data_IF_617816950032
#
_entry.id   IF_617816950032
#
_cell.length_a   1.000
_cell.length_b   1.000
_cell.length_c   1.000
_cell.angle_alpha   90.00
_cell.angle_beta   90.00
_cell.angle_gamma   90.00
#
_symmetry.space_group_name_H-M   'P 1'
#
loop_
_entity.id
_entity.type
_entity.pdbx_description
1 polymer ?
#
# COMPACT_ATOMS: atom_id res chain seq x y z
N UNK A 1 -7.95 -4.82 27.96
CA UNK A 1 -7.02 -3.68 27.29
C UNK A 1 -5.82 -4.22 26.57
N UNK A 2 -4.71 -5.08 26.99
CA UNK A 2 -3.72 -5.62 26.54
C UNK A 2 -4.34 -6.61 25.30
N UNK A 3 -5.07 -7.18 25.21
CA UNK A 3 -5.21 -8.06 23.88
C UNK A 3 -6.34 -7.20 22.91
N UNK A 4 -6.43 -6.25 22.58
CA UNK A 4 -7.49 -4.96 22.08
C UNK A 4 -6.26 -4.64 21.43
N UNK A 5 -5.24 -3.94 22.10
CA UNK A 5 -3.91 -3.31 22.01
C UNK A 5 -3.29 -3.70 21.20
N UNK A 6 -3.23 -5.83 21.26
CA UNK A 6 -2.27 -6.42 20.11
C UNK A 6 -3.15 -6.60 19.19
N UNK A 7 -4.44 -6.73 18.83
CA UNK A 7 -5.01 -6.83 17.78
C UNK A 7 -4.95 -5.44 16.80
N UNK A 8 -4.69 -4.00 17.41
CA UNK A 8 -4.76 -3.11 16.97
C UNK A 8 -2.77 -3.00 16.21
N UNK A 9 -2.43 -3.30 17.09
CA UNK A 9 -0.87 -3.30 16.47
C UNK A 9 -0.76 -4.65 15.09
N UNK A 10 -1.00 -5.05 15.57
CA UNK A 10 -1.35 -6.55 14.42
C UNK A 10 -2.03 -5.88 13.36
N UNK A 11 -2.92 -5.31 12.87
CA UNK A 11 -4.14 -4.66 12.35
C UNK A 11 -3.02 -3.50 11.21
N UNK A 12 -2.00 -3.09 12.69
CA UNK A 12 -1.55 -1.43 11.59
C UNK A 12 -2.15 -0.42 11.19
N UNK A 13 -3.29 -0.12 11.74
CA UNK A 13 -4.42 0.57 10.86
C UNK A 13 -3.48 1.71 9.67
N UNK A 14 -2.99 2.25 10.69
CA UNK A 14 -1.33 3.36 9.89
C UNK A 14 -1.10 2.95 8.11
N UNK A 15 -1.02 2.18 7.83
CA UNK A 15 -0.81 1.37 6.81
C UNK A 15 -2.18 1.42 5.59
N UNK A 16 -3.25 1.47 6.38
CA UNK A 16 -4.49 1.05 5.57
C UNK A 16 -4.60 2.23 4.63
N UNK A 17 -4.05 3.50 4.91
CA UNK A 17 -3.51 4.60 4.25
C UNK A 17 -2.75 4.15 2.25
N UNK A 18 -2.07 2.87 2.78
CA UNK A 18 -1.35 2.70 1.69
C UNK A 18 -1.97 1.79 0.63
N UNK A 19 -3.34 1.52 0.85
CA UNK A 19 -3.98 1.00 0.22
C UNK A 19 -5.63 1.72 -0.43
N UNK A 20 -5.96 2.66 0.84
CA UNK A 20 -6.89 3.42 0.72
C UNK A 20 -6.31 4.69 -0.64
N UNK A 21 -5.17 5.38 -0.29
CA UNK A 21 -5.04 6.41 -1.08
C UNK A 21 -4.75 6.00 -3.06
N UNK A 22 -4.18 4.91 -3.40
CA UNK A 22 -4.28 4.29 -4.76
C UNK A 22 -5.65 4.36 -5.46
N UNK A 23 -6.97 3.99 -4.53
CA UNK A 23 -8.18 3.73 -4.76
C UNK A 23 -8.63 5.27 -4.70
N UNK A 24 -8.55 6.05 -4.02
CA UNK A 24 -9.05 7.38 -3.83
C UNK A 24 -8.41 8.09 -4.96
N UNK A 25 -7.29 8.32 -5.30
CA UNK A 25 -6.94 8.73 -6.50
C UNK A 25 -7.30 8.22 -7.66
N UNK A 26 -7.50 6.96 -7.69
CA UNK A 26 -8.31 6.07 -9.05
C UNK A 26 -9.67 6.37 -8.85
N UNK A 27 -10.48 6.92 -8.23
CA UNK A 27 -11.39 7.40 -7.97
C UNK A 27 -11.56 8.92 -8.01
N UNK A 28 -10.80 9.88 -7.72
CA UNK A 28 -10.94 11.00 -8.25
C UNK A 28 -10.66 11.16 -9.64
N UNK A 29 -9.69 10.23 -10.22
CA UNK A 29 -9.20 10.48 -11.96
C UNK A 29 -10.65 10.00 -12.82
N UNK A 30 -11.34 9.11 -12.08
CA UNK A 30 -12.54 8.68 -12.42
C UNK A 30 -13.84 9.03 -12.64
N UNK A 31 -13.99 10.03 -11.91
CA UNK A 31 -14.84 10.92 -11.69
C UNK A 31 -14.53 12.09 -12.27
N UNK A 32 -14.12 12.95 -12.71
CA UNK A 32 -13.51 13.94 -13.45
C UNK A 32 -13.04 13.49 -14.87
N UNK A 33 -13.03 12.35 -15.11
CA UNK A 33 -12.71 12.13 -16.63
C UNK A 33 -14.11 12.22 -17.61
N UNK A 34 -13.92 12.93 -18.16
CA UNK A 34 -15.25 13.77 -19.37
C UNK A 34 -15.57 12.40 -20.22
N UNK A 35 -15.07 11.34 -20.23
CA UNK A 35 -15.19 10.24 -21.52
C UNK A 35 -16.24 8.87 -20.35
N UNK A 36 -16.30 9.01 -18.95
CA UNK A 36 -17.12 8.02 -18.38
C UNK A 36 -17.22 8.51 -16.52
N UNK A 37 -17.51 9.79 -16.41
CA UNK A 37 -17.80 9.70 -15.20
C UNK A 37 -18.29 8.92 -14.50
N UNK A 38 -17.63 8.13 -13.14
CA UNK A 38 -18.36 7.37 -12.62
C UNK A 38 -19.09 8.43 -10.96
N UNK A 39 -19.99 8.28 -10.72
CA UNK A 39 -20.71 8.39 -9.42
C UNK A 39 -19.76 7.52 -8.20
N UNK A 40 -19.72 8.53 -7.07
CA UNK A 40 -19.63 7.68 -5.80
C UNK A 40 -21.18 6.83 -5.84
N UNK A 41 -20.70 5.54 -6.05
CA UNK A 41 -21.69 4.52 -5.43
C UNK A 41 -21.67 3.21 -5.18
N UNK A 42 -22.33 2.29 -4.33
CA UNK A 42 -22.46 1.16 -3.67
C UNK A 42 -20.95 0.37 -3.99
N UNK A 43 -20.63 0.57 -5.28
CA UNK A 43 -19.82 -0.21 -6.24
C UNK A 43 -18.06 0.74 -5.36
N UNK A 44 -18.10 1.69 -5.74
CA UNK A 44 -16.60 2.52 -5.52
C UNK A 44 -16.70 2.31 -3.87
N UNK A 45 -18.03 2.11 -2.91
CA UNK A 45 -17.22 2.13 -1.76
C UNK A 45 -16.85 0.72 -1.20
N UNK A 46 -17.00 -0.39 -2.54
CA UNK A 46 -17.04 -2.05 -2.32
C UNK A 46 -15.36 -2.25 -2.89
N UNK A 47 -15.12 -1.35 -3.56
CA UNK A 47 -13.75 -0.99 -3.84
C UNK A 47 -12.82 -1.01 -3.08
N UNK A 48 -13.18 0.45 -2.59
CA UNK A 48 -12.37 0.67 -1.25
C UNK A 48 -12.16 -0.11 0.24
N UNK A 49 -13.51 -0.63 0.12
CA UNK A 49 -13.97 -1.89 1.41
C UNK A 49 -12.56 -2.79 1.15
N UNK A 50 -12.79 -3.59 -0.08
CA UNK A 50 -11.91 -4.84 -0.71
C UNK A 50 -10.66 -4.12 -0.13
N UNK A 51 -10.00 -2.96 -0.94
CA UNK A 51 -8.54 -2.75 -0.99
C UNK A 51 -8.31 -2.33 0.71
N UNK A 52 -9.15 -1.99 1.73
CA UNK A 52 -8.82 -1.71 2.84
C UNK A 52 -8.46 -3.35 3.48
N UNK A 53 -9.62 -4.55 3.37
CA UNK A 53 -9.53 -5.49 3.59
C UNK A 53 -8.34 -6.16 3.43
N UNK A 54 -7.54 -6.10 1.94
CA UNK A 54 -6.76 -7.00 1.44
C UNK A 54 -5.27 -6.36 1.77
N UNK A 55 -5.33 -5.07 2.73
CA UNK A 55 -4.74 -4.19 3.58
C UNK A 55 -4.35 -5.00 5.17
N UNK A 56 -5.43 -5.02 5.65
CA UNK A 56 -5.60 -6.27 6.94
C UNK A 56 -5.11 -7.46 6.55
N UNK A 57 -5.75 -8.37 5.47
CA UNK A 57 -5.35 -9.75 5.07
C UNK A 57 -3.68 -9.45 5.34
N UNK A 58 -2.75 -8.30 4.47
CA UNK A 58 -1.61 -8.47 4.31
C UNK A 58 -0.84 -8.14 5.54
N UNK A 59 -1.36 -7.24 6.37
CA UNK A 59 -0.78 -6.94 7.28
C UNK A 59 -0.67 -8.17 8.87
N UNK A 60 -2.14 -9.14 8.77
CA UNK A 60 -2.30 -10.22 9.43
C UNK A 60 -1.65 -11.40 9.33
N UNK A 61 -1.43 -11.47 7.68
CA UNK A 61 -0.17 -12.40 7.33
C UNK A 61 1.27 -12.22 7.86
N UNK A 62 1.30 -10.57 7.44
CA UNK A 62 2.64 -10.19 8.21
C UNK A 62 3.46 -10.22 9.47
N UNK A 63 2.26 -10.56 10.43
CA UNK A 63 2.12 -10.83 11.97
C UNK A 63 2.86 -12.47 11.78
N UNK A 64 1.64 -13.25 11.36
CA UNK A 64 2.09 -14.69 11.50
C UNK A 64 3.37 -15.08 10.38
N UNK A 65 3.68 -14.24 9.95
CA UNK A 65 5.40 -14.76 9.32
C UNK A 65 6.32 -14.70 10.27
N UNK A 66 5.99 -13.47 11.24
CA UNK A 66 7.05 -12.66 11.96
C UNK A 66 6.72 -13.33 13.11
N UNK A 67 6.14 -14.36 13.72
CA UNK A 67 5.85 -15.19 14.94
C UNK A 67 7.15 -15.73 15.66
N UNK A 68 7.96 -15.77 14.56
CA UNK A 68 9.52 -16.17 15.50
C UNK A 68 10.22 -14.88 15.93
N UNK A 69 10.09 -13.88 15.45
CA UNK A 69 10.28 -12.06 16.23
C UNK A 69 10.08 -11.94 17.37
N UNK A 70 9.18 -12.37 17.98
CA UNK A 70 8.24 -12.43 18.83
C UNK A 70 9.35 -12.65 20.43
N UNK A 71 10.40 -13.80 19.75
CA UNK A 71 11.24 -13.82 21.06
C UNK A 71 12.33 -13.06 21.82
N UNK A 72 11.83 -11.82 21.08
CA UNK A 72 12.91 -10.64 21.62
C UNK A 72 12.61 -9.84 22.48
N UNK A 73 13.48 -9.51 23.76
CA UNK A 73 12.61 -9.31 24.95
C UNK A 73 12.17 -7.52 24.21
N UNK A 74 11.48 -7.31 25.15
CA UNK A 74 10.59 -6.08 25.06
C UNK A 74 11.55 -4.72 25.40
N UNK A 75 12.50 -4.20 25.42
CA UNK A 75 13.36 -3.27 25.49
C UNK A 75 13.72 -3.00 23.81
N UNK A 76 13.77 -3.63 22.80
CA UNK A 76 14.28 -3.41 21.70
C UNK A 76 13.63 -3.31 20.81
N UNK A 77 12.46 -2.70 21.16
CA UNK A 77 11.08 -3.11 20.07
C UNK A 77 10.53 -1.17 20.37
N UNK A 78 10.75 -0.60 19.66
CA UNK A 78 10.12 0.80 19.96
C UNK A 78 8.41 0.32 19.89
N UNK A 79 7.81 1.79 19.83
CA UNK A 79 6.76 1.72 19.91
C UNK A 79 5.89 0.74 19.56
N UNK A 80 6.22 0.38 17.79
CA UNK A 80 5.25 -0.74 16.88
C UNK A 80 5.96 -1.59 17.08
N UNK A 81 6.42 -2.53 18.00
CA UNK A 81 7.10 -3.58 18.45
C UNK A 81 6.11 -4.19 19.73
N UNK A 82 5.31 -3.32 20.51
CA UNK A 82 4.61 -4.00 21.16
C UNK A 82 3.53 -5.17 20.84
N UNK A 83 3.83 -6.24 19.70
CA UNK A 83 3.12 -7.12 19.94
C UNK A 83 3.80 -8.06 20.88
N UNK A 84 2.89 -7.97 22.00
CA UNK A 84 2.54 -9.01 22.87
C UNK A 84 2.20 -10.11 22.07
N UNK A 85 3.40 -10.93 21.70
CA UNK A 85 2.79 -12.02 21.18
C UNK A 85 3.17 -13.34 21.70
N UNK A 86 1.62 -13.44 22.93
CA UNK A 86 1.35 -14.58 23.81
C UNK A 86 -0.44 -14.36 23.81
N UNK A 87 -0.55 -13.43 23.09
CA UNK A 87 -2.32 -12.98 22.70
C UNK A 87 -2.84 -14.01 21.84
N UNK A 88 -2.64 -13.58 20.12
CA UNK A 88 -2.94 -14.14 19.43
C UNK A 88 -2.46 -15.43 19.13
N UNK A 89 -3.26 -16.81 18.99
CA UNK A 89 -2.98 -17.89 18.36
C UNK A 89 -3.17 -17.93 16.93
N UNK A 90 -1.70 -18.81 16.27
CA UNK A 90 -1.28 -18.96 14.84
C UNK A 90 -2.59 -19.51 14.46
N UNK A 91 -3.89 -20.28 15.25
CA UNK A 91 -5.14 -20.61 14.59
C UNK A 91 -6.31 -19.84 14.58
N UNK A 92 -6.04 -18.61 15.42
CA UNK A 92 -6.47 -17.62 15.21
C UNK A 92 -6.23 -16.69 13.88
N UNK A 93 -5.01 -16.30 13.73
CA UNK A 93 -4.44 -15.37 12.81
C UNK A 93 -5.06 -15.56 11.28
N UNK A 94 -5.02 -17.37 11.28
CA UNK A 94 -5.52 -17.86 10.27
C UNK A 94 -7.37 -17.94 10.13
N UNK A 95 -7.71 -18.52 11.26
CA UNK A 95 -9.10 -18.18 10.81
C UNK A 95 -9.95 -16.23 10.69
N UNK A 96 -9.11 -15.39 11.26
CA UNK A 96 -9.11 -13.85 11.08
C UNK A 96 -8.90 -13.70 9.18
N UNK A 97 -7.66 -14.36 8.59
CA UNK A 97 -7.60 -14.23 7.52
C UNK A 97 -8.68 -14.99 6.21
N UNK A 98 -9.28 -16.06 6.72
CA UNK A 98 -9.85 -16.74 6.36
C UNK A 98 -11.58 -16.04 5.97
N UNK A 99 -11.72 -15.12 7.29
CA UNK A 99 -12.99 -14.50 7.71
C UNK A 99 -12.79 -13.15 6.81
N UNK A 100 -11.70 -12.44 6.63
CA UNK A 100 -11.80 -11.31 5.90
C UNK A 100 -11.74 -11.67 4.55
N UNK A 101 -11.36 -12.98 4.37
CA UNK A 101 -11.53 -13.13 2.54
C UNK A 101 -13.00 -13.82 2.14
N UNK A 102 -13.50 -13.93 3.25
CA UNK A 102 -15.08 -14.36 3.24
C UNK A 102 -15.87 -12.93 2.92
N UNK A 103 -15.79 -12.16 3.74
CA UNK A 103 -16.09 -10.71 3.65
C UNK A 103 -16.05 -10.47 2.40
N UNK A 104 -14.57 -10.33 2.21
CA UNK A 104 -14.51 -9.53 0.90
C UNK A 104 -15.26 -10.43 -0.08
N UNK A 105 -15.23 -11.38 -0.56
CA UNK A 105 -16.13 -11.91 -1.73
C UNK A 105 -17.66 -11.67 -1.22
N UNK A 106 -17.82 -12.08 0.01
CA UNK A 106 -19.19 -11.37 0.10
C UNK A 106 -20.04 -10.30 -0.55
N UNK A 107 -19.07 -9.25 -0.19
CA UNK A 107 -19.21 -7.97 -0.44
C UNK A 107 -19.16 -7.55 -2.06
N UNK A 108 -18.24 -8.65 -2.74
CA UNK A 108 -18.37 -8.28 -4.25
C UNK A 108 -19.69 -9.28 -4.94
N UNK A 109 -19.99 -10.35 -4.30
CA UNK A 109 -21.09 -10.70 -4.02
C UNK A 109 -22.41 -10.40 -4.39
N UNK A 110 -22.53 -9.06 -3.17
CA UNK A 110 -23.15 -8.33 -2.98
C UNK A 110 -23.64 -7.40 -4.11
N UNK A 111 -22.55 -6.85 -4.15
CA UNK A 111 -22.44 -5.35 -4.94
C UNK A 111 -23.13 -6.45 -6.52
N UNK A 112 -22.30 -7.43 -6.96
CA UNK A 112 -22.57 -8.32 -8.62
C UNK A 112 -24.42 -8.22 -8.33
N UNK A 113 -24.62 -8.90 -7.40
CA UNK A 113 -26.52 -9.15 -7.25
C UNK A 113 -27.12 -7.72 -7.64
N UNK A 114 -26.75 -6.67 -6.55
CA UNK A 114 -27.25 -5.56 -6.42
C UNK A 114 -27.11 -4.72 -7.59
N UNK A 115 -26.14 -4.52 -8.69
CA UNK A 115 -25.90 -3.67 -9.75
C UNK A 115 -25.93 -4.51 -11.08
N UNK A 116 -26.21 -5.76 -11.03
CA UNK A 116 -26.37 -6.53 -12.30
C UNK A 116 -24.53 -6.32 -12.92
N UNK A 117 -23.61 -6.35 -12.13
CA UNK A 117 -22.78 -6.47 -12.80
C UNK A 117 -22.19 -7.32 -13.88
N UNK A 118 -21.17 -7.09 -14.84
CA UNK A 118 -20.89 -8.17 -15.79
C UNK A 118 -20.36 -8.87 -15.23
N UNK A 119 -20.11 -10.45 -15.44
CA UNK A 119 -19.38 -11.52 -14.95
C UNK A 119 -18.20 -11.29 -14.92
N UNK A 120 -17.51 -10.97 -15.88
CA UNK A 120 -16.14 -10.45 -15.89
C UNK A 120 -15.83 -9.59 -15.06
N UNK A 121 -15.93 -8.82 -14.85
CA UNK A 121 -16.20 -7.76 -13.64
C UNK A 121 -15.73 -7.85 -12.77
N UNK A 122 -16.78 -8.90 -12.08
CA UNK A 122 -16.77 -8.68 -10.54
C UNK A 122 -15.96 -10.27 -10.64
N UNK A 123 -15.82 -10.97 -11.46
CA UNK A 123 -15.02 -12.50 -11.84
C UNK A 123 -13.37 -12.14 -11.63
N UNK A 124 -13.07 -11.03 -12.52
CA UNK A 124 -11.91 -10.24 -12.37
C UNK A 124 -11.19 -10.22 -10.77
N UNK A 125 -12.34 -9.47 -10.42
CA UNK A 125 -12.36 -8.93 -9.23
C UNK A 125 -11.98 -10.11 -7.80
N UNK A 126 -12.83 -11.16 -7.84
CA UNK A 126 -12.62 -12.07 -7.21
C UNK A 126 -11.47 -12.40 -8.00
N UNK A 127 -11.06 -13.22 -8.51
CA UNK A 127 -9.60 -13.51 -9.32
C UNK A 127 -8.32 -12.99 -8.45
N UNK A 128 -8.55 -11.24 -8.18
CA UNK A 128 -7.60 -10.50 -7.38
C UNK A 128 -7.68 -10.99 -6.30
N UNK A 129 -8.80 -11.41 -5.55
CA UNK A 129 -8.56 -11.54 -3.84
C UNK A 129 -8.51 -12.71 -3.64
N UNK A 130 -8.24 -13.78 -4.39
CA UNK A 130 -7.70 -14.90 -4.75
C UNK A 130 -6.13 -14.60 -4.80
N UNK A 131 -5.71 -14.17 -5.85
CA UNK A 131 -4.65 -13.77 -5.76
C UNK A 131 -3.59 -13.01 -4.76
N UNK A 132 -4.13 -11.84 -4.41
CA UNK A 132 -4.00 -11.37 -3.06
C UNK A 132 -3.96 -12.32 -1.90
N UNK A 133 -4.67 -13.73 -1.46
CA UNK A 133 -4.76 -14.22 -0.49
C UNK A 133 -3.38 -15.30 -0.63
N UNK A 134 -3.49 -15.84 -2.05
CA UNK A 134 -2.31 -16.70 -2.25
C UNK A 134 -0.76 -15.88 -1.46
N UNK A 135 -0.91 -15.01 -2.62
CA UNK A 135 0.55 -13.95 -2.20
C UNK A 135 0.98 -13.87 -0.72
N UNK A 136 -0.33 -13.29 0.00
CA UNK A 136 -0.37 -13.29 2.03
C UNK A 136 0.42 -14.76 2.10
N UNK A 137 0.14 -15.86 1.79
CA UNK A 137 0.19 -16.86 1.95
C UNK A 137 1.65 -17.58 1.49
N UNK A 138 2.14 -17.42 0.35
CA UNK A 138 3.06 -18.31 -0.49
C UNK A 138 4.51 -17.11 -0.51
N UNK A 139 4.03 -15.54 -0.36
CA UNK A 139 5.01 -14.68 -0.48
C UNK A 139 6.45 -14.87 0.11
N UNK A 140 6.63 -15.78 1.49
CA UNK A 140 7.81 -16.26 1.98
C UNK A 140 9.00 -17.22 1.02
N UNK A 141 7.96 -18.08 -0.09
CA UNK A 141 8.86 -18.73 -1.15
C UNK A 141 9.52 -18.24 -2.57
N UNK A 142 9.05 -16.54 -2.04
CA UNK A 142 9.58 -16.44 -3.27
C UNK A 142 11.00 -16.45 -3.65
N UNK A 143 11.80 -17.29 -4.58
CA UNK A 143 13.45 -17.37 -4.62
C UNK A 143 14.18 -15.97 -4.96
N UNK A 144 13.29 -15.13 -5.59
CA UNK A 144 14.43 -14.11 -5.85
C UNK A 144 14.63 -12.67 -5.09
N UNK A 145 15.25 -12.60 -4.62
CA UNK A 145 15.96 -10.80 -3.55
C UNK A 145 14.78 -9.69 -4.00
N UNK A 146 14.40 -8.83 -3.00
CA UNK A 146 14.14 -7.85 -3.89
C UNK A 146 12.05 -8.21 -4.70
N UNK A 147 11.79 -9.24 -4.97
CA UNK A 147 10.75 -9.76 -5.72
C UNK A 147 9.43 -9.52 -5.16
N UNK A 148 9.53 -9.93 -3.67
CA UNK A 148 8.40 -9.27 -2.69
C UNK A 148 8.17 -7.88 -2.58
N UNK A 149 8.70 -6.92 -2.87
CA UNK A 149 9.27 -5.50 -2.47
C UNK A 149 8.45 -5.37 -4.02
N UNK A 150 9.14 -5.48 -5.14
CA UNK A 150 8.78 -5.48 -6.31
C UNK A 150 7.40 -5.88 -6.73
N UNK A 151 6.66 -6.73 -5.99
CA UNK A 151 5.43 -7.46 -6.28
C UNK A 151 4.47 -6.59 -5.32
N UNK A 152 4.74 -6.41 -4.63
CA UNK A 152 3.93 -5.68 -3.26
C UNK A 152 3.63 -4.03 -3.86
N UNK A 153 4.81 -3.51 -4.46
CA UNK A 153 4.56 -2.11 -5.17
C UNK A 153 4.00 -2.16 -6.47
N UNK A 154 3.78 -3.09 -7.12
CA UNK A 154 2.93 -3.68 -8.03
C UNK A 154 1.55 -4.02 -8.13
N UNK A 155 1.34 -4.82 -7.01
CA UNK A 155 0.04 -5.08 -6.07
C UNK A 155 -0.71 -3.76 -5.43
N UNK A 156 0.14 -2.90 -5.38
CA UNK A 156 -0.67 -1.51 -4.21
C UNK A 156 -0.77 -0.30 -5.64
N UNK A 157 0.16 -0.31 -6.18
CA UNK A 157 0.31 0.40 -7.41
C UNK A 157 -1.03 0.03 -9.22
N UNK A 158 0.03 -0.22 -9.73
CA UNK A 158 -0.81 -0.65 -11.17
C UNK A 158 -1.94 -1.41 -10.95
N UNK A 159 -1.78 -2.79 -10.28
CA UNK A 159 -2.84 -4.10 -9.91
C UNK A 159 -3.87 -2.95 -9.34
N UNK A 160 -3.53 -2.73 -7.97
CA UNK A 160 -5.01 -2.52 -7.45
C UNK A 160 -5.81 -0.95 -8.31
N UNK A 161 -4.85 -0.01 -8.86
CA UNK A 161 -5.46 0.99 -9.51
C UNK A 161 -6.17 0.80 -10.92
N UNK A 162 -5.79 0.07 -11.65
CA UNK A 162 -5.92 -0.52 -12.71
C UNK A 162 -7.32 -1.70 -12.51
N UNK A 163 -7.21 -2.51 -11.55
CA UNK A 163 -8.41 -3.25 -11.51
C UNK A 163 -9.45 -2.51 -10.92
N UNK A 164 -9.58 -1.45 -10.29
CA UNK A 164 -10.12 -0.30 -9.44
C UNK A 164 -11.07 0.16 -10.73
N UNK A 165 -10.33 0.35 -11.41
CA UNK A 165 -11.01 1.65 -12.47
C UNK A 165 -11.94 0.94 -14.00
N UNK A 166 -11.22 -0.87 -13.67
CA UNK A 166 -11.76 -2.37 -14.60
C UNK A 166 -13.16 -2.47 -13.66
N UNK A 167 -12.92 -2.29 -12.71
CA UNK A 167 -14.08 -2.94 -11.37
C UNK A 167 -15.30 -2.27 -12.11
N UNK A 168 -15.05 -0.87 -11.50
CA UNK A 168 -15.72 0.25 -11.61
C UNK A 168 -16.63 1.17 -13.32
N UNK A 169 -15.40 1.13 -14.18
CA UNK A 169 -16.13 1.46 -15.63
C UNK A 169 -16.31 -0.10 -16.51
N UNK A 170 -15.70 -1.20 -16.55
CA UNK A 170 -15.67 -2.02 -17.26
C UNK A 170 -14.71 -1.78 -18.39
N UNK A 171 -13.62 -0.69 -18.15
CA UNK A 171 -12.62 0.02 -19.32
C UNK A 171 -11.07 -0.28 -18.36
N UNK A 172 -10.57 -0.46 -19.29
CA UNK A 172 -9.04 0.29 -18.68
C UNK A 172 -8.77 1.68 -18.87
N UNK A 173 -8.20 2.36 -18.11
CA UNK A 173 -7.98 3.84 -18.26
C UNK A 173 -6.59 3.98 -18.06
N UNK A 174 -5.80 4.81 -19.24
CA UNK A 174 -4.69 5.08 -19.27
C UNK A 174 -4.01 5.96 -18.65
N UNK A 175 -4.94 6.84 -17.92
CA UNK A 175 -4.29 7.75 -17.29
C UNK A 175 -4.37 7.09 -15.71
N UNK A 176 -5.18 6.40 -15.29
CA UNK A 176 -5.10 5.77 -14.23
C UNK A 176 -3.80 4.99 -14.07
N UNK A 177 -3.57 4.28 -15.45
CA UNK A 177 -2.15 3.48 -15.27
C UNK A 177 -1.11 4.59 -15.38
N UNK A 178 -1.01 5.29 -15.62
CA UNK A 178 0.42 6.33 -16.00
C UNK A 178 0.12 6.87 -14.51
N UNK A 179 -0.85 7.30 -13.58
CA UNK A 179 -0.79 7.42 -11.97
C UNK A 179 -0.53 6.79 -11.35
N UNK A 180 -0.62 5.20 -11.56
CA UNK A 180 -0.24 4.32 -11.12
C UNK A 180 1.61 3.82 -11.11
N UNK A 181 1.86 4.25 -11.23
CA UNK A 181 3.29 4.03 -11.82
C UNK A 181 4.11 4.81 -11.00
N UNK A 182 4.36 6.23 -10.92
CA UNK A 182 4.98 6.41 -9.39
C UNK A 182 4.34 6.52 -8.16
N UNK A 183 3.02 5.89 -8.04
CA UNK A 183 2.47 5.34 -6.87
C UNK A 183 3.43 3.72 -6.78
N UNK A 184 3.39 3.19 -7.33
CA UNK A 184 4.42 2.16 -7.29
C UNK A 184 5.91 2.58 -6.58
N UNK A 185 6.64 3.80 -7.53
CA UNK A 185 7.56 3.68 -7.16
C UNK A 185 7.71 4.21 -6.05
N UNK A 186 6.74 5.24 -5.58
CA UNK A 186 6.95 5.55 -3.81
C UNK A 186 6.40 4.44 -3.14
N UNK A 187 5.54 3.20 -2.97
CA UNK A 187 6.03 2.31 -2.69
C UNK A 187 6.92 1.33 -2.52
N UNK A 188 7.40 1.16 -3.36
CA UNK A 188 9.33 0.66 -3.70
C UNK A 188 10.26 1.33 -2.30
N UNK A 189 10.57 2.86 -2.84
CA UNK A 189 11.03 3.57 -1.69
C UNK A 189 10.38 3.30 -0.40
N UNK A 190 9.49 3.20 0.21
CA UNK A 190 9.19 2.68 1.37
C UNK A 190 9.47 1.50 1.61
N UNK A 191 9.17 0.64 1.27
CA UNK A 191 9.88 -1.09 1.23
C UNK A 191 11.35 -1.26 1.17
N UNK A 192 11.84 -0.43 0.39
CA UNK A 192 13.47 -0.18 0.40
C UNK A 192 14.17 0.07 1.85
N UNK A 193 13.55 1.56 1.99
CA UNK A 193 13.58 2.11 3.73
C UNK A 193 13.49 1.19 4.53
N UNK A 194 12.12 0.66 4.53
CA UNK A 194 11.61 -0.68 5.53
C UNK A 194 12.73 -1.71 5.74
N UNK A 195 13.24 -2.31 4.55
CA UNK A 195 14.43 -3.38 4.19
C UNK A 195 15.88 -3.07 4.74
N UNK A 196 15.80 -1.87 5.35
CA UNK A 196 17.40 -0.74 5.34
C UNK A 196 16.79 -1.06 7.08
N UNK A 197 15.69 -0.48 7.55
CA UNK A 197 15.42 -0.78 9.09
C UNK A 197 15.38 -1.88 9.44
N UNK A 198 15.18 -3.27 8.95
CA UNK A 198 15.16 -4.39 9.41
C UNK A 198 16.13 -5.40 9.02
N UNK A 199 16.90 -4.58 8.48
CA UNK A 199 18.41 -5.60 8.03
C UNK A 199 19.28 -6.20 9.13
N UNK A 200 19.39 -5.59 10.37
CA UNK A 200 20.35 -6.01 11.60
C UNK A 200 19.57 -7.09 12.09
N UNK A 201 18.21 -7.04 11.80
CA UNK A 201 17.45 -8.41 12.54
C UNK A 201 17.28 -9.65 11.26
N UNK A 202 17.58 -9.14 10.05
CA UNK A 202 17.00 -10.28 8.77
C UNK A 202 18.25 -10.98 9.34
N UNK A 203 19.41 -10.06 9.14
CA UNK A 203 20.51 -11.01 9.76
C UNK A 203 20.91 -11.71 10.51
N UNK A 204 20.26 -11.45 11.61
CA UNK A 204 20.38 -12.32 12.74
C UNK A 204 19.42 -13.48 12.87
N UNK A 205 18.42 -13.38 12.06
CA UNK A 205 17.01 -14.71 11.70
C UNK A 205 17.86 -15.44 10.58
N UNK A 206 19.35 -15.01 9.69
CA UNK A 206 19.31 -15.94 9.26
C UNK A 206 18.94 -15.60 7.12
N UNK A 207 17.85 -14.88 7.52
CA UNK A 207 17.13 -14.12 6.14
C UNK A 207 17.93 -13.08 5.63
N UNK A 208 19.22 -13.17 6.02
CA UNK A 208 19.91 -11.93 5.06
C UNK A 208 19.75 -12.43 3.21
N UNK A 209 19.29 -13.37 2.54
CA UNK A 209 19.37 -14.02 1.29
C UNK A 209 18.50 -13.28 0.89
N UNK A 210 17.31 -12.71 1.56
CA UNK A 210 16.02 -12.09 1.14
C UNK A 210 15.84 -10.42 1.37
N UNK A 211 16.66 -9.97 2.43
CA UNK A 211 16.30 -8.80 2.58
C UNK A 211 17.53 -7.95 1.66
N UNK A 212 16.45 -6.85 0.53
CA UNK A 212 16.83 -6.28 -0.34
C UNK A 212 18.38 -5.29 -0.05
N UNK A 213 17.62 -4.67 1.07
CA UNK A 213 19.19 -3.81 1.81
C UNK A 213 20.27 -4.11 2.44
N UNK A 214 20.37 -5.82 3.11
CA UNK A 214 21.78 -6.70 3.25
C UNK A 214 22.15 -6.61 2.11
N UNK A 215 21.61 -7.12 0.48
CA UNK A 215 22.03 -7.52 -0.51
C UNK A 215 22.80 -6.39 -1.32
N UNK A 216 21.96 -5.13 -1.31
CA UNK A 216 22.49 -4.17 -1.86
C UNK A 216 23.53 -3.25 -1.48
N UNK A 217 23.88 -3.58 0.06
CA UNK A 217 24.51 -2.47 1.20
C UNK A 217 23.79 -1.24 1.19
N UNK A 218 23.73 -0.46 2.33
CA UNK A 218 23.57 0.44 2.76
C UNK A 218 23.25 1.33 1.92
N UNK A 219 24.61 1.84 1.21
CA UNK A 219 24.72 3.10 0.48
C UNK A 219 23.96 3.38 -0.97
N UNK A 220 24.21 1.61 -1.36
CA UNK A 220 23.17 1.94 -2.49
C UNK A 220 21.73 1.69 -2.39
N UNK A 221 20.92 1.38 -1.20
CA UNK A 221 19.54 1.38 -0.39
C UNK A 221 19.71 2.31 -0.32
N UNK A 222 20.31 3.44 0.02
CA UNK A 222 19.92 4.92 0.20
C UNK A 222 19.70 5.52 -0.78
N UNK A 223 21.02 5.39 -1.73
CA UNK A 223 20.41 5.80 -3.27
C UNK A 223 19.23 5.44 -4.16
N UNK A 224 19.17 3.93 -4.19
CA UNK A 224 17.85 3.95 -5.01
C UNK A 224 16.42 4.38 -4.48
N UNK A 225 16.41 4.34 -2.69
CA UNK A 225 15.43 4.62 -2.00
C UNK A 225 15.12 6.12 -3.01
N UNK A 226 16.36 7.23 -2.39
CA UNK A 226 15.86 8.30 -3.08
C UNK A 226 15.89 8.93 -4.57
N UNK A 227 16.51 7.93 -5.71
CA UNK A 227 15.95 7.87 -6.93
C UNK A 227 14.42 7.67 -7.34
N UNK A 228 13.97 6.24 -6.68
CA UNK A 228 12.91 6.21 -6.66
C UNK A 228 11.57 7.03 -6.17
N UNK A 229 12.05 7.56 -5.04
CA UNK A 229 11.01 8.98 -4.53
C UNK A 229 11.33 9.86 -5.21
N UNK A 230 12.79 10.51 -5.71
CA UNK A 230 12.58 11.41 -6.56
C UNK A 230 11.79 11.59 -8.08
N UNK A 231 12.19 10.32 -8.30
CA UNK A 231 11.31 10.07 -10.02
C UNK A 231 9.55 9.70 -9.30
N UNK A 232 9.61 9.66 -8.31
CA UNK A 232 7.75 9.52 -8.02
C UNK A 232 7.05 10.85 -8.26
N UNK A 233 7.92 11.44 -7.32
CA UNK A 233 7.37 12.98 -7.34
C UNK A 233 7.84 13.31 -8.48
N UNK A 234 8.52 13.55 -9.49
CA UNK A 234 8.45 14.11 -10.74
C UNK A 234 7.67 13.68 -11.88
N UNK A 235 7.50 12.37 -11.30
CA UNK A 235 6.14 11.91 -12.28
C UNK A 235 5.28 12.65 -12.00
N UNK A 236 4.57 12.64 -10.33
CA UNK A 236 3.24 13.03 -10.04
C UNK A 236 3.36 14.77 -10.53
N UNK A 237 4.58 15.23 -10.45
CA UNK A 237 4.33 16.55 -11.14
C UNK A 237 4.49 16.74 -12.22
N UNK A 238 4.61 16.04 -12.93
CA UNK A 238 4.65 16.40 -14.71
C UNK A 238 2.90 15.73 -14.84
N UNK A 239 2.74 15.06 -14.22
CA UNK A 239 1.08 14.46 -14.56
C UNK A 239 0.46 15.54 -14.05
N UNK A 240 0.50 15.65 -13.10
CA UNK A 240 -0.35 16.91 -12.81
C UNK A 240 -0.46 18.23 -13.26
N UNK A 241 0.67 18.89 -13.83
CA UNK A 241 0.89 19.70 -15.29
C UNK A 241 0.05 19.45 -16.35
N UNK A 242 0.62 18.05 -17.42
CA UNK A 242 0.00 17.99 -18.11
C UNK A 242 -1.52 17.78 -17.84
N UNK A 243 -2.27 17.64 -16.88
CA UNK A 243 -3.59 17.37 -17.14
C UNK A 243 -4.28 18.99 -16.41
N UNK A 244 -3.45 19.93 -16.17
CA UNK A 244 -4.20 21.31 -15.64
C UNK A 244 -4.49 21.38 -13.99
N UNK A 245 -3.83 19.93 -13.48
CA UNK A 245 -4.55 20.16 -12.01
C UNK A 245 -3.78 21.08 -11.27
N UNK A 246 -4.39 21.87 -11.03
CA UNK A 246 -3.64 23.11 -10.57
C UNK A 246 -2.33 23.03 -9.51
N UNK A 247 -1.22 22.85 -9.69
CA UNK A 247 0.23 22.49 -9.36
C UNK A 247 0.08 21.93 -8.03
N UNK A 248 0.50 20.59 -7.89
CA UNK A 248 0.31 20.01 -6.28
C UNK A 248 0.63 20.60 -5.37
N UNK A 249 0.24 21.44 -4.85
CA UNK A 249 1.07 22.40 -3.56
C UNK A 249 1.12 21.89 -2.47
N UNK A 250 0.08 20.64 -2.14
CA UNK A 250 0.45 19.81 -1.04
C UNK A 250 1.97 18.70 -1.89
N UNK A 251 2.67 18.57 -3.03
CA UNK A 251 3.74 17.35 -3.49
C UNK A 251 4.55 18.76 -2.81
N UNK A 252 4.86 19.66 -3.75
CA UNK A 252 5.81 20.78 -3.40
C UNK A 252 5.79 21.34 -1.82
N UNK A 253 4.80 21.24 -0.86
CA UNK A 253 4.77 21.17 0.92
C UNK A 253 5.83 19.70 0.77
N UNK A 254 5.50 18.66 0.56
CA UNK A 254 5.91 17.48 1.01
C UNK A 254 7.42 17.31 1.07
N UNK A 255 7.63 18.19 -0.05
CA UNK A 255 9.10 17.98 -0.48
C UNK A 255 9.81 18.19 0.61
N UNK A 256 9.83 19.23 1.48
CA UNK A 256 10.81 19.31 2.56
C UNK A 256 10.97 18.16 3.62
N UNK A 257 9.57 17.46 3.92
CA UNK A 257 9.95 15.98 4.61
C UNK A 257 10.02 15.11 4.06
N UNK A 258 9.92 15.07 3.18
CA UNK A 258 10.98 13.72 1.65
C UNK A 258 12.19 14.14 1.84
N UNK A 259 12.71 15.40 2.52
CA UNK A 259 14.32 15.53 1.98
C UNK A 259 14.82 15.29 3.88
N UNK A 260 13.75 16.02 4.81
CA UNK A 260 14.23 15.57 6.07
C UNK A 260 14.02 13.71 6.71
N UNK A 261 13.60 12.98 5.72
CA UNK A 261 13.24 11.49 5.76
C UNK A 261 15.17 11.27 5.11
N UNK A 262 15.55 11.51 4.05
CA UNK A 262 16.26 10.92 3.47
C UNK A 262 17.79 11.14 4.72
N UNK A 263 17.98 12.63 4.75
CA UNK A 263 18.87 13.01 6.03
C UNK A 263 18.48 12.51 6.83
N UNK A 264 17.71 11.94 7.84
CA UNK A 264 17.43 10.85 8.66
C UNK A 264 18.35 9.64 8.39
N UNK A 265 17.65 9.34 7.10
CA UNK A 265 18.12 8.03 6.36
C UNK A 265 19.80 7.63 6.46
N UNK A 266 19.77 9.37 5.82
CA UNK A 266 21.91 9.47 5.25
C UNK A 266 22.23 9.12 6.66
N UNK A 267 21.72 9.74 8.14
CA UNK A 267 22.40 9.26 9.22
C UNK A 267 22.21 7.83 10.19
N UNK A 268 21.47 7.46 9.22
CA UNK A 268 20.92 5.96 9.77
C UNK A 268 20.25 5.79 10.98
N UNK A 269 19.10 7.16 10.99
CA UNK A 269 18.24 6.99 12.09
C UNK A 269 16.72 6.44 11.72
N UNK A 270 17.03 5.11 11.57
CA UNK A 270 15.76 4.32 10.38
C UNK A 270 14.43 3.83 11.37
N UNK A 271 14.91 4.63 12.76
CA UNK A 271 13.92 3.88 13.43
C UNK A 271 12.45 4.26 12.94
N UNK A 272 12.74 5.64 12.87
CA UNK A 272 11.10 6.06 13.10
C UNK A 272 10.67 6.51 11.46
N UNK A 273 11.66 6.34 10.37
CA UNK A 273 11.11 6.61 9.01
C UNK A 273 10.05 5.95 8.88
N UNK A 274 10.13 4.55 8.54
CA UNK A 274 8.52 4.19 7.88
C UNK A 274 7.47 4.74 8.33
N UNK A 275 7.43 5.37 9.89
CA UNK A 275 6.12 5.87 10.30
C UNK A 275 6.05 7.16 9.38
N UNK A 276 7.28 8.00 9.52
CA UNK A 276 7.25 9.45 8.92
C UNK A 276 7.17 9.38 6.95
N UNK A 277 7.05 8.26 6.26
CA UNK A 277 6.92 8.18 5.47
C UNK A 277 5.80 7.84 4.86
N UNK A 278 5.19 6.82 5.89
CA UNK A 278 3.69 6.11 5.76
C UNK A 278 2.83 7.16 5.59
N UNK A 279 3.09 8.36 6.58
CA UNK A 279 2.45 9.45 7.03
C UNK A 279 2.51 10.43 5.67
N UNK A 280 3.56 10.84 5.47
CA UNK A 280 3.85 11.09 4.23
C UNK A 280 2.80 10.76 2.91
N UNK A 281 2.72 9.80 2.73
CA UNK A 281 2.22 9.26 1.61
C UNK A 281 0.49 9.25 1.78
N UNK A 282 0.44 8.64 2.96
CA UNK A 282 -1.41 9.41 2.96
C UNK A 282 -1.60 10.76 2.96
N UNK A 283 -0.32 11.81 3.43
CA UNK A 283 -0.57 13.15 2.98
C UNK A 283 -0.62 13.35 1.20
N UNK A 284 0.27 12.95 0.89
CA UNK A 284 0.29 12.97 -0.31
C UNK A 284 -0.99 12.57 -1.54
N UNK A 285 -0.84 11.23 -1.33
CA UNK A 285 -2.56 10.61 -1.54
C UNK A 285 -3.78 11.29 -1.50
N UNK A 286 -4.38 11.98 -0.64
CA UNK A 286 -5.12 12.75 0.26
C UNK A 286 -5.37 14.01 -0.52
N UNK A 287 -3.89 14.30 -0.58
CA UNK A 287 -3.46 15.67 -1.44
C UNK A 287 -4.14 15.62 -2.85
N UNK A 288 -3.49 14.98 -3.28
CA UNK A 288 -3.65 14.29 -4.56
C UNK A 288 -4.80 14.34 -4.98
N UNK A 289 -5.74 13.26 -4.24
CA UNK A 289 -7.03 13.09 -4.42
C UNK A 289 -7.85 14.43 -4.28
N UNK A 290 -7.68 15.08 -3.73
CA UNK A 290 -8.29 16.82 -3.51
C UNK A 290 -8.14 17.25 -4.68
N UNK A 291 -6.96 17.61 -5.01
CA UNK A 291 -6.81 18.35 -6.04
C UNK A 291 -7.32 17.70 -7.27
N UNK A 292 -6.89 16.53 -7.67
CA UNK A 292 -7.52 16.14 -9.51
C UNK A 292 -9.27 16.55 -8.82
N UNK A 293 -10.18 16.43 -7.81
CA UNK A 293 -11.47 16.58 -7.47
C UNK A 293 -11.66 17.67 -7.75
N UNK A 294 -11.23 18.91 -7.19
CA UNK A 294 -11.47 20.44 -6.99
C UNK A 294 -11.00 21.35 -8.17
N UNK A 295 -9.81 20.32 -9.10
CA UNK A 295 -9.52 20.86 -10.66
C UNK A 295 -11.24 20.37 -11.55
N UNK A 296 -11.21 19.31 -11.66
CA UNK A 296 -12.38 19.05 -12.03
C UNK A 296 -13.97 19.55 -11.80
N UNK A 297 -13.73 20.11 -10.65
CA UNK A 297 -15.08 21.02 -10.34
C UNK A 297 -14.91 22.20 -10.95
N UNK A 298 -13.35 23.01 -11.35
CA UNK A 298 -13.69 24.73 -11.45
C UNK A 298 -13.53 24.52 -12.58
N UNK A 299 -13.58 23.30 -13.77
CA UNK A 299 -13.15 23.17 -15.49
C UNK A 299 -14.60 22.99 -15.94
N UNK A 300 -15.51 22.69 -15.52
CA UNK A 300 -16.72 22.26 -15.80
C UNK A 300 -18.07 23.63 -15.03
#
# INVERSE_FOLDING_TARGET
MAYADGVLAALRPRSLFASACPVLVTLALLVTSPNRPVRLSLDALTALTIALLVQLLANLSAVFRNFHRSFEPLKTQGADGRVVINLLSQTQVRRWAIALVVVMLFALGGCHVALEKPPRVTGGAVALVAAAFVYCRFVDELPIVGLEELVFAAATGPVAMCATAFYLTGAHSWLVFFYSLPVAMFTLSFLILKSAKDAPFARRMGKSSKSLALRLDFQLSYQLFLLLAALSYAALFVLGMGLGHVGNFVLLASVTRLRDIADDFREEQLEQLPDAMAKLGGLLGAGLALSITGCGLLLY
#
